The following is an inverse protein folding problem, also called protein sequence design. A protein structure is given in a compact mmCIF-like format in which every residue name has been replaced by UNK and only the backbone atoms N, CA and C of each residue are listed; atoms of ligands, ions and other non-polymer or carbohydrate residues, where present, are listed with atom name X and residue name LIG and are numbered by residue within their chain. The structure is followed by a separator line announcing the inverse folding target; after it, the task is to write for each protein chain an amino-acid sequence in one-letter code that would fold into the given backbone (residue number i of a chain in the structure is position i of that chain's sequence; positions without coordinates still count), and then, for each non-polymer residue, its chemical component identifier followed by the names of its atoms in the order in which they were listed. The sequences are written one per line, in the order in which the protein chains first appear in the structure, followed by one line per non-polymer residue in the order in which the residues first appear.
data_IF_882329472817
#
_entry.id   IF_882329472817
#
_cell.length_a   1.000
_cell.length_b   1.000
_cell.length_c   1.000
_cell.angle_alpha   90.00
_cell.angle_beta   90.00
_cell.angle_gamma   90.00
#
_symmetry.space_group_name_H-M   'P 1'
#
loop_
_entity.id
_entity.type
_entity.pdbx_description
1 polymer ?
#
# COMPACT_ATOMS: atom_id res chain seq x y z
N UNK A 1 10.10 -11.48 -5.13
CA UNK A 1 11.21 -11.01 -3.91
C UNK A 1 10.32 -10.00 -5.51
N UNK A 2 9.55 -8.77 -4.10
CA UNK A 2 8.98 -7.47 -5.17
C UNK A 2 9.73 -6.89 -5.21
N UNK A 3 9.77 -6.20 -6.53
CA UNK A 3 10.34 -4.82 -7.26
C UNK A 3 9.86 -3.81 -6.06
N UNK A 4 10.86 -3.30 -6.45
CA UNK A 4 10.55 -1.79 -5.76
C UNK A 4 10.84 -0.49 -6.74
N UNK A 5 11.23 -1.16 -7.77
CA UNK A 5 12.09 0.42 -8.57
C UNK A 5 10.51 0.55 -9.57
N UNK A 6 9.93 -0.61 -9.71
CA UNK A 6 8.75 -0.56 -10.91
C UNK A 6 7.79 0.69 -10.88
N UNK A 7 7.12 0.86 -11.99
CA UNK A 7 6.52 2.21 -11.96
C UNK A 7 5.09 1.72 -12.42
N UNK A 8 3.72 2.62 -12.18
CA UNK A 8 2.17 2.17 -12.99
C UNK A 8 2.37 3.76 -13.19
N UNK A 9 1.67 3.73 -14.34
CA UNK A 9 1.46 4.76 -15.17
C UNK A 9 -0.45 4.80 -15.46
N UNK A 10 -1.04 5.64 -15.12
CA UNK A 10 -2.45 5.78 -15.64
C UNK A 10 -2.73 6.81 -16.11
N UNK A 11 -4.00 7.36 -16.94
CA UNK A 11 -4.56 8.48 -17.34
C UNK A 11 -5.73 8.38 -15.77
N UNK A 12 -6.20 10.01 -15.44
CA UNK A 12 -6.84 10.19 -14.43
C UNK A 12 -8.23 10.97 -15.49
N UNK A 13 -9.22 10.73 -14.66
CA UNK A 13 -10.56 11.10 -15.42
C UNK A 13 -10.21 12.70 -16.28
N UNK A 14 -9.62 13.84 -15.98
CA UNK A 14 -9.49 14.94 -16.61
C UNK A 14 -8.41 14.98 -17.35
N UNK A 15 -7.62 13.57 -18.00
CA UNK A 15 -6.71 13.32 -19.23
C UNK A 15 -5.78 13.47 -18.49
N UNK A 16 -5.27 14.01 -17.07
CA UNK A 16 -3.96 13.86 -16.84
C UNK A 16 -2.78 12.81 -16.51
N UNK A 17 -2.11 12.45 -17.10
CA UNK A 17 -1.16 11.01 -16.72
C UNK A 17 -0.31 11.60 -15.77
N UNK A 18 -0.85 10.49 -15.13
CA UNK A 18 0.16 10.21 -13.49
C UNK A 18 0.70 9.22 -13.25
N UNK A 19 1.82 8.77 -13.28
CA UNK A 19 3.02 7.90 -12.70
C UNK A 19 2.98 7.57 -11.39
N UNK A 20 3.66 7.00 -11.03
CA UNK A 20 3.87 6.01 -9.26
C UNK A 20 4.51 5.38 -9.05
N UNK A 21 5.64 5.44 -8.89
CA UNK A 21 6.84 4.66 -8.25
C UNK A 21 6.57 4.65 -6.70
N UNK A 22 6.97 3.62 -6.16
CA UNK A 22 6.79 2.96 -4.68
C UNK A 22 7.94 4.03 -3.80
N UNK A 23 7.82 4.02 -3.30
CA UNK A 23 8.82 5.23 -2.25
C UNK A 23 8.66 4.07 -1.03
N UNK A 24 10.12 3.91 0.08
CA UNK A 24 10.10 2.90 0.81
C UNK A 24 10.55 4.18 2.02
N UNK A 25 10.58 4.42 2.93
CA UNK A 25 11.26 5.19 4.26
C UNK A 25 11.59 4.58 5.19
N UNK A 26 12.70 4.02 5.77
CA UNK A 26 12.93 3.76 6.92
C UNK A 26 13.54 4.84 7.90
N UNK A 27 13.15 4.82 9.30
CA UNK A 27 13.14 5.19 10.41
C UNK A 27 13.29 4.33 11.36
N UNK A 28 14.38 4.64 12.25
CA UNK A 28 14.63 3.86 13.32
C UNK A 28 14.67 5.47 14.48
N UNK A 29 14.06 4.96 15.55
CA UNK A 29 13.97 5.42 16.79
C UNK A 29 13.53 5.13 17.59
N UNK A 30 13.50 5.81 19.22
CA UNK A 30 13.02 5.30 20.47
C UNK A 30 12.25 4.14 20.46
N UNK A 31 11.39 3.67 19.73
CA UNK A 31 10.03 3.37 19.49
C UNK A 31 10.35 2.15 18.29
N UNK A 32 11.60 1.63 17.95
CA UNK A 32 11.65 0.55 17.14
C UNK A 32 12.03 1.13 15.85
N UNK A 33 12.29 0.22 15.07
CA UNK A 33 12.68 0.40 13.33
C UNK A 33 10.84 0.17 12.80
N UNK A 34 10.60 1.25 12.07
CA UNK A 34 9.67 1.17 10.93
C UNK A 34 9.68 1.54 9.91
N UNK A 35 9.18 0.22 8.59
CA UNK A 35 9.69 0.59 7.57
C UNK A 35 8.38 1.05 6.79
N UNK A 36 8.20 2.39 6.13
CA UNK A 36 6.80 2.40 5.29
C UNK A 36 7.23 2.67 4.13
N UNK A 37 6.26 1.97 3.07
CA UNK A 37 5.77 1.90 2.07
C UNK A 37 4.60 3.22 1.29
N UNK A 38 4.96 3.90 0.56
CA UNK A 38 3.84 4.24 -0.24
C UNK A 38 3.95 4.44 -1.57
N UNK A 39 2.91 4.70 -2.57
CA UNK A 39 2.75 4.76 -3.76
C UNK A 39 2.40 2.86 -4.01
N UNK A 40 1.60 2.60 -3.89
CA UNK A 40 1.25 0.86 -3.89
C UNK A 40 0.98 0.20 -5.41
N UNK A 41 0.41 1.19 -5.92
CA UNK A 41 -0.26 0.90 -6.87
C UNK A 41 0.61 -0.13 -7.94
N UNK A 42 2.10 0.27 -8.76
CA UNK A 42 3.04 -0.45 -9.32
C UNK A 42 3.25 -1.88 -8.63
N UNK A 43 2.98 -2.25 -7.38
CA UNK A 43 2.96 -3.34 -6.16
C UNK A 43 1.98 -4.20 -6.82
N UNK A 44 0.70 -3.57 -7.09
CA UNK A 44 -0.41 -4.26 -7.43
C UNK A 44 -0.82 -4.29 -8.96
N UNK A 45 -0.18 -3.77 -9.87
CA UNK A 45 -0.63 -3.69 -11.26
C UNK A 45 -1.49 -4.96 -11.88
N UNK A 46 -1.68 -5.59 -11.56
CA UNK A 46 -1.88 -6.58 -11.99
C UNK A 46 -3.16 -7.25 -11.32
N UNK A 47 -3.73 -6.75 -10.39
CA UNK A 47 -4.66 -6.74 -9.80
C UNK A 47 -5.70 -5.25 -10.21
N UNK A 48 -4.72 -4.46 -10.01
CA UNK A 48 -5.73 -3.31 -10.97
C UNK A 48 -6.22 -2.96 -12.75
N UNK A 49 -5.23 -3.57 -13.44
CA UNK A 49 -4.87 -3.74 -14.59
C UNK A 49 -6.22 -5.10 -14.68
N UNK A 50 -6.77 -5.95 -14.01
CA UNK A 50 -7.83 -6.96 -13.91
C UNK A 50 -9.04 -6.08 -13.48
N UNK A 51 -9.14 -4.95 -13.56
CA UNK A 51 -10.51 -4.55 -13.18
C UNK A 51 -11.22 -3.66 -14.33
N UNK A 52 -12.07 -4.07 -14.78
CA UNK A 52 -12.44 -3.59 -16.09
C UNK A 52 -13.58 -2.74 -16.23
N UNK A 53 -13.90 -2.38 -15.14
CA UNK A 53 -14.71 -0.99 -15.01
C UNK A 53 -13.78 -0.14 -14.62
N UNK A 54 -13.74 1.18 -15.85
CA UNK A 54 -12.81 2.42 -15.68
C UNK A 54 -13.33 3.37 -14.35
N UNK A 55 -14.39 3.12 -13.98
CA UNK A 55 -15.09 3.83 -12.88
C UNK A 55 -14.56 3.66 -11.61
N UNK A 56 -14.01 2.21 -11.08
CA UNK A 56 -13.97 1.35 -10.03
C UNK A 56 -12.40 1.11 -10.24
N UNK A 57 -12.15 1.32 -11.42
CA UNK A 57 -10.24 1.17 -11.43
C UNK A 57 -9.98 2.68 -10.90
N UNK A 58 -10.37 3.60 -11.22
CA UNK A 58 -10.26 5.20 -11.00
C UNK A 58 -10.24 5.45 -9.46
N UNK A 59 -11.47 4.77 -9.21
CA UNK A 59 -11.81 4.63 -7.63
C UNK A 59 -10.75 3.86 -6.79
N UNK A 60 -10.02 3.11 -7.03
CA UNK A 60 -9.71 2.33 -6.82
C UNK A 60 -8.35 2.91 -6.91
N UNK A 61 -7.45 3.75 -7.46
CA UNK A 61 -5.79 4.39 -7.82
C UNK A 61 -6.28 5.40 -6.76
N UNK A 62 -7.42 5.75 -6.98
CA UNK A 62 -7.60 7.30 -6.35
C UNK A 62 -7.20 7.11 -4.53
N UNK A 63 -8.33 6.14 -3.82
CA UNK A 63 -7.75 5.33 -2.77
C UNK A 63 -6.29 5.12 -2.61
N UNK A 64 -5.87 3.96 -3.80
CA UNK A 64 -4.52 3.72 -3.19
C UNK A 64 -3.28 4.84 -3.07
N UNK A 65 -3.81 6.00 -4.30
CA UNK A 65 -2.91 7.07 -3.71
C UNK A 65 -2.52 7.73 -2.48
N UNK A 66 -3.22 7.91 -1.33
CA UNK A 66 -3.21 7.92 0.01
C UNK A 66 -2.71 6.64 0.66
N UNK A 67 -2.83 5.52 0.33
CA UNK A 67 -2.53 4.18 1.44
C UNK A 67 -0.84 4.19 1.56
N UNK A 68 -0.50 3.85 2.65
CA UNK A 68 0.58 4.10 3.47
C UNK A 68 0.54 2.07 4.40
N UNK A 69 1.69 1.21 3.74
CA UNK A 69 2.13 0.06 4.73
C UNK A 69 2.60 0.67 5.58
N UNK A 70 3.05 0.15 6.52
CA UNK A 70 3.73 0.18 7.47
C UNK A 70 4.32 -1.29 7.83
N UNK A 71 5.47 -1.60 8.13
CA UNK A 71 5.99 -2.35 8.31
C UNK A 71 6.86 -2.28 9.85
N UNK A 72 6.94 -3.66 10.97
CA UNK A 72 7.68 -2.91 12.01
C UNK A 72 8.60 -4.08 12.57
N UNK A 73 9.29 -4.54 13.07
CA UNK A 73 10.08 -5.71 13.95
C UNK A 73 9.35 -6.07 15.14
N UNK A 74 8.87 -5.28 15.63
CA UNK A 74 7.91 -5.16 16.68
C UNK A 74 7.03 -5.04 16.90
N UNK A 75 5.32 -5.53 17.53
CA UNK A 75 4.16 -5.20 17.42
C UNK A 75 4.18 -3.87 18.27
N UNK A 76 3.40 -2.87 17.65
CA UNK A 76 3.09 -1.45 17.96
C UNK A 76 1.57 -1.19 17.47
N UNK A 77 0.77 -0.59 18.75
CA UNK A 77 -0.68 0.04 18.44
C UNK A 77 -0.30 1.13 17.37
N UNK A 78 -1.13 1.82 16.58
CA UNK A 78 -1.36 2.55 15.39
C UNK A 78 -1.98 3.83 16.70
N UNK A 79 -0.94 5.17 16.50
CA UNK A 79 -1.40 6.38 16.96
C UNK A 79 -2.44 6.85 16.31
N UNK A 80 -3.82 7.02 17.63
CA UNK A 80 -5.19 6.59 17.17
C UNK A 80 -5.57 8.01 16.32
N UNK A 81 -6.84 8.22 15.17
CA UNK A 81 -6.85 8.85 14.23
C UNK A 81 -6.86 8.40 12.66
N UNK A 82 -6.57 7.71 12.32
CA UNK A 82 -6.90 7.08 11.14
C UNK A 82 -7.35 5.61 10.97
N UNK A 83 -7.89 5.09 10.60
CA UNK A 83 -8.80 3.48 10.26
C UNK A 83 -7.47 3.22 9.76
N UNK A 84 -6.89 1.90 10.72
CA UNK A 84 -5.98 0.85 10.02
C UNK A 84 -6.32 -0.26 9.95
N UNK A 85 -5.91 -1.20 9.27
CA UNK A 85 -6.27 -2.77 9.17
C UNK A 85 -4.86 -3.14 9.18
N UNK A 86 -4.99 -4.25 10.43
CA UNK A 86 -3.63 -4.99 10.87
C UNK A 86 -3.43 -5.98 10.22
N UNK A 87 -2.37 -6.78 10.69
CA UNK A 87 -1.77 -8.58 10.54
C UNK A 87 -0.37 -8.81 11.55
N UNK A 88 -0.33 -10.02 11.29
CA UNK A 88 0.65 -10.45 12.12
C UNK A 88 1.18 -9.62 13.33
N UNK A 89 0.09 -9.77 14.26
CA UNK A 89 -0.06 -9.34 15.50
C UNK A 89 0.12 -7.71 15.90
N UNK A 90 -0.04 -6.83 14.86
CA UNK A 90 0.23 -5.66 14.30
C UNK A 90 1.71 -4.84 13.97
N UNK A 91 2.32 -6.13 13.65
CA UNK A 91 3.56 -5.80 12.93
C UNK A 91 3.76 -5.18 11.81
N UNK A 92 2.26 -5.45 10.81
CA UNK A 92 1.97 -5.52 9.44
C UNK A 92 0.65 -4.19 9.84
N UNK A 93 0.32 -3.37 9.07
CA UNK A 93 -0.84 -2.38 9.11
C UNK A 93 -1.13 -1.57 7.49
N UNK A 94 -2.33 -0.89 7.53
CA UNK A 94 -1.82 -0.90 5.81
C UNK A 94 -3.40 0.45 6.42
N UNK A 95 -3.39 1.99 6.19
CA UNK A 95 -4.50 3.12 6.38
C UNK A 95 -5.46 2.54 4.56
N UNK A 96 -5.04 1.68 4.03
CA UNK A 96 -5.79 1.46 2.41
C UNK A 96 -7.10 0.58 3.71
N UNK A 97 -8.42 1.44 2.87
CA UNK A 97 -9.76 0.58 3.60
C UNK A 97 -10.10 -0.04 2.75
N UNK A 98 -9.88 -0.46 1.79
CA UNK A 98 -9.96 -1.46 0.55
C UNK A 98 -11.55 -0.76 -0.52
N UNK A 99 -11.36 -1.42 -1.50
CA UNK A 99 -12.55 -1.46 -2.51
C UNK A 99 -13.12 -2.84 -2.94
N UNK A 100 -14.02 -2.76 -3.41
CA UNK A 100 -14.97 -3.51 -3.88
C UNK A 100 -13.89 -4.63 -4.89
N UNK A 101 -13.39 -4.01 -5.79
CA UNK A 101 -12.45 -4.49 -6.75
C UNK A 101 -11.06 -4.78 -5.79
N UNK A 102 -10.81 -4.49 -5.14
CA UNK A 102 -9.42 -4.29 -4.39
C UNK A 102 -9.49 -4.50 -2.69
N UNK A 103 -9.83 -5.67 -2.19
CA UNK A 103 -10.12 -5.56 -0.97
C UNK A 103 -8.75 -5.66 -0.27
N UNK A 104 -9.21 -4.61 1.08
CA UNK A 104 -7.64 -4.41 2.02
C UNK A 104 -6.15 -5.66 2.31
N UNK A 105 -7.83 -7.13 2.56
CA UNK A 105 -6.77 -8.22 2.75
C UNK A 105 -5.74 -8.32 1.50
N UNK A 106 -5.81 -8.18 0.25
CA UNK A 106 -4.91 -8.04 -0.67
C UNK A 106 -3.59 -7.48 -0.45
N UNK A 107 -3.65 -6.10 0.33
CA UNK A 107 -2.62 -4.89 0.41
C UNK A 107 -1.89 -5.58 1.74
N UNK A 108 -2.94 -6.39 2.91
CA UNK A 108 -2.43 -6.92 3.67
C UNK A 108 -1.45 -7.86 3.63
N UNK A 109 -2.02 -9.30 2.22
CA UNK A 109 -0.81 -9.85 1.72
C UNK A 109 0.42 -9.41 1.05
N UNK A 110 0.35 -8.16 0.61
CA UNK A 110 1.09 -7.39 0.22
C UNK A 110 2.41 -7.06 1.14
N UNK A 111 1.61 -6.86 2.05
CA UNK A 111 2.43 -6.49 3.33
C UNK A 111 3.19 -6.95 4.23
N UNK A 112 2.63 -8.49 4.64
CA UNK A 112 3.39 -9.47 4.72
C UNK A 112 4.58 -9.80 3.89
N UNK A 113 4.35 -9.83 2.55
CA UNK A 113 5.80 -10.24 1.67
C UNK A 113 6.74 -9.08 1.78
N UNK A 114 6.25 -7.57 1.86
CA UNK A 114 6.78 -6.64 1.96
C UNK A 114 7.86 -6.68 3.17
N UNK A 115 6.96 -7.09 4.35
CA UNK A 115 7.60 -7.07 5.84
C UNK A 115 8.78 -8.66 5.78
N UNK A 116 8.84 -9.42 5.35
CA UNK A 116 9.78 -10.45 5.28
C UNK A 116 11.00 -10.42 4.63
N UNK A 117 10.83 -9.48 3.22
CA UNK A 117 11.56 -8.41 2.34
C UNK A 117 12.56 -7.69 3.24
N UNK A 118 11.75 -6.50 3.80
CA UNK A 118 12.34 -5.65 4.05
C UNK A 118 12.97 -5.54 5.84
N UNK A 119 11.89 -6.16 6.52
CA UNK A 119 12.49 -6.20 8.10
C UNK A 119 13.45 -7.82 8.46
#
# INVERSE_FOLDING_TARGET
MIDLDTSYTWTEADGHQTTVTPKVTDRTGAKGRVVSVRGLAPLLADRIDAITDPGERGHTLTVLSGAVIALRAEPKEFPGGVPTHTRMDGKVATTYVGTPALPADVVLDLAEQLHTQLI
#
